data_IF_430444131462
#
_entry.id   IF_430444131462
#
_cell.length_a   1.000
_cell.length_b   1.000
_cell.length_c   1.000
_cell.angle_alpha   90.00
_cell.angle_beta   90.00
_cell.angle_gamma   90.00
#
_symmetry.space_group_name_H-M   'P 1'
#
loop_
_entity.id
_entity.type
_entity.pdbx_description
1 polymer ?
#
# COMPACT_ATOMS: atom_id res chain seq x y z
N UNK A 1 20.16 -2.89 13.28
CA UNK A 1 19.54 -1.73 12.77
C UNK A 1 20.38 -1.44 12.18
N UNK A 2 22.00 -2.30 11.64
CA UNK A 2 22.87 -2.35 10.73
C UNK A 2 22.54 -2.87 9.77
N UNK A 3 20.66 -3.80 9.32
CA UNK A 3 20.66 -4.38 8.20
C UNK A 3 19.27 -3.17 7.43
N UNK A 4 18.95 -2.53 8.53
CA UNK A 4 18.08 -1.55 7.94
C UNK A 4 18.35 -0.40 7.07
N UNK A 5 19.56 0.56 7.13
CA UNK A 5 20.12 1.42 5.92
C UNK A 5 20.40 0.72 4.49
N UNK A 6 21.06 -0.53 4.66
CA UNK A 6 21.28 -1.79 3.07
C UNK A 6 19.72 -1.71 2.85
N UNK A 7 18.62 -1.66 3.22
CA UNK A 7 17.46 -2.23 2.56
C UNK A 7 16.45 -0.94 2.54
N UNK A 8 16.79 0.65 2.91
CA UNK A 8 16.32 1.70 2.79
C UNK A 8 16.76 1.89 1.11
N UNK A 9 18.10 2.10 1.12
CA UNK A 9 18.77 2.42 -0.15
C UNK A 9 18.48 1.22 -1.31
N UNK A 10 18.51 0.27 -1.11
CA UNK A 10 17.94 -0.89 -1.54
C UNK A 10 16.46 0.05 -2.43
N UNK A 11 15.28 -0.10 -1.42
CA UNK A 11 13.81 0.44 -1.33
C UNK A 11 13.85 1.46 -2.61
N UNK A 12 14.87 2.48 -2.45
CA UNK A 12 14.64 3.85 -2.80
C UNK A 12 15.11 3.81 -4.05
N UNK A 13 16.39 2.66 -4.63
CA UNK A 13 16.42 2.75 -5.87
C UNK A 13 15.40 2.21 -6.78
N UNK A 14 14.91 0.90 -6.42
CA UNK A 14 13.20 0.19 -6.39
C UNK A 14 12.41 1.42 -6.47
N UNK A 15 12.29 2.81 -5.79
CA UNK A 15 11.19 3.05 -6.22
C UNK A 15 11.12 4.41 -7.03
N UNK A 16 12.33 4.77 -7.15
CA UNK A 16 13.06 5.92 -8.09
C UNK A 16 12.97 5.28 -9.83
N UNK A 17 13.43 3.76 -9.59
CA UNK A 17 13.21 3.24 -10.85
C UNK A 17 11.65 3.18 -11.47
N UNK A 18 10.98 2.39 -10.83
CA UNK A 18 9.58 2.29 -11.02
C UNK A 18 8.40 3.65 -11.02
N UNK A 19 8.67 4.55 -9.89
CA UNK A 19 8.04 5.23 -9.98
C UNK A 19 8.61 6.65 -9.56
N UNK A 20 9.39 7.06 -10.38
CA UNK A 20 10.25 8.39 -10.56
C UNK A 20 10.29 9.18 -9.63
N UNK A 21 10.46 8.33 -8.05
CA UNK A 21 10.30 9.07 -6.99
C UNK A 21 11.61 8.02 -5.94
N UNK A 22 11.63 9.09 -5.37
CA UNK A 22 12.92 8.37 -4.25
C UNK A 22 12.24 8.27 -2.89
N UNK A 23 11.06 8.72 -2.62
CA UNK A 23 10.37 8.93 -1.24
C UNK A 23 9.87 7.89 -0.91
N UNK A 24 10.05 7.62 0.76
CA UNK A 24 10.14 6.46 1.51
C UNK A 24 8.67 7.08 2.51
N UNK A 25 8.19 5.98 2.78
CA UNK A 25 7.44 6.32 4.51
C UNK A 25 7.65 5.30 5.40
N UNK A 26 7.81 5.38 6.60
CA UNK A 26 7.29 4.40 7.37
C UNK A 26 6.03 4.50 8.40
N UNK A 27 5.83 2.89 8.73
CA UNK A 27 4.36 2.58 9.12
C UNK A 27 4.47 1.37 9.90
N UNK A 28 4.19 1.41 11.15
CA UNK A 28 3.96 0.58 11.88
C UNK A 28 3.24 -0.94 11.53
N UNK A 29 4.47 -2.11 11.28
CA UNK A 29 3.83 -2.79 10.92
C UNK A 29 3.45 -4.06 11.55
N UNK A 30 1.84 -3.97 11.36
CA UNK A 30 0.73 -5.13 11.94
C UNK A 30 0.92 -6.06 11.44
N UNK A 31 0.90 -7.44 13.03
CA UNK A 31 1.13 -9.07 11.90
C UNK A 31 -0.50 -9.23 12.37
N UNK A 32 -0.54 -10.16 11.22
CA UNK A 32 -1.79 -10.64 10.98
C UNK A 32 -3.02 -10.22 10.98
N UNK A 33 -3.05 -9.00 10.17
CA UNK A 33 -4.04 -8.19 9.69
C UNK A 33 -4.78 -8.45 8.61
N UNK A 34 -5.86 -8.22 8.56
CA UNK A 34 -6.95 -8.12 7.77
C UNK A 34 -6.43 -7.07 6.68
N UNK A 35 -6.52 -7.10 4.74
CA UNK A 35 -6.55 -6.22 3.97
C UNK A 35 -7.93 -6.31 3.71
N UNK A 36 -8.65 -4.71 4.15
CA UNK A 36 -10.17 -4.45 3.58
C UNK A 36 -9.88 -3.28 2.74
N UNK A 37 -10.80 -3.47 1.48
CA UNK A 37 -10.98 -2.46 0.72
C UNK A 37 -12.50 -2.41 0.60
N UNK A 38 -12.56 -0.94 0.35
CA UNK A 38 -13.67 -0.34 -0.24
C UNK A 38 -14.06 0.43 -1.44
N UNK A 39 -14.67 0.15 -2.29
CA UNK A 39 -14.51 0.68 -3.66
C UNK A 39 -15.40 1.82 -3.33
N UNK A 40 -14.97 3.21 -4.00
CA UNK A 40 -15.84 4.19 -3.79
C UNK A 40 -16.34 4.67 -5.56
N UNK A 41 -17.39 5.50 -5.71
CA UNK A 41 -17.76 5.99 -6.95
C UNK A 41 -18.81 6.88 -7.03
N UNK A 42 -17.96 8.35 -7.04
CA UNK A 42 -18.79 9.80 -7.20
C UNK A 42 -18.27 10.07 -8.46
N UNK A 43 -19.28 11.02 -8.40
CA UNK A 43 -19.70 11.86 -9.53
C UNK A 43 -19.07 13.55 -9.25
N UNK A 44 -19.60 14.74 -10.42
CA UNK A 44 -19.23 15.92 -10.07
C UNK A 44 -20.40 16.65 -9.72
N UNK A 45 -21.51 15.86 -9.75
CA UNK A 45 -23.16 16.59 -8.69
C UNK A 45 -23.01 16.26 -7.51
N UNK A 46 -21.95 15.73 -6.48
CA UNK A 46 -21.75 15.50 -5.17
C UNK A 46 -22.22 14.05 -4.84
N UNK A 47 -22.91 13.26 -6.20
CA UNK A 47 -23.11 11.97 -5.41
C UNK A 47 -21.61 11.00 -5.17
N UNK A 48 -21.78 10.34 -4.12
CA UNK A 48 -20.90 9.22 -3.57
C UNK A 48 -21.17 7.89 -3.10
N UNK A 49 -21.15 6.83 -3.34
CA UNK A 49 -21.63 5.59 -3.56
C UNK A 49 -20.65 4.79 -3.02
N UNK A 50 -20.80 3.92 -2.45
CA UNK A 50 -19.57 2.43 -1.66
C UNK A 50 -20.44 1.08 -2.64
N UNK A 51 -19.73 0.47 -3.10
CA UNK A 51 -19.80 -0.76 -3.81
C UNK A 51 -19.27 -1.64 -2.62
N UNK A 52 -19.90 -2.19 -1.58
CA UNK A 52 -19.33 -3.49 -0.59
C UNK A 52 -18.09 -3.60 -0.03
N UNK A 53 -17.81 -4.28 0.43
CA UNK A 53 -16.03 -4.46 1.00
C UNK A 53 -15.56 -5.53 0.75
N UNK A 54 -14.43 -5.52 0.12
CA UNK A 54 -13.86 -6.58 -0.71
C UNK A 54 -12.79 -7.38 0.75
N UNK A 55 -12.71 -8.30 1.15
CA UNK A 55 -11.87 -8.56 2.02
C UNK A 55 -10.69 -9.55 0.88
N UNK A 56 -9.45 -9.05 1.03
CA UNK A 56 -8.23 -9.70 0.15
C UNK A 56 -7.65 -10.64 0.96
N UNK A 57 -7.01 -11.71 0.87
CA UNK A 57 -6.17 -12.27 2.03
C UNK A 57 -4.64 -11.81 2.09
N UNK A 58 -4.15 -10.83 2.90
CA UNK A 58 -2.96 -10.21 2.76
C UNK A 58 -2.05 -12.01 3.57
N UNK A 59 -1.19 -12.20 1.92
CA UNK A 59 -0.04 -12.80 2.39
C UNK A 59 1.63 -12.26 2.01
N UNK A 60 1.92 -12.67 3.13
CA UNK A 60 3.51 -11.81 2.97
C UNK A 60 3.67 -10.75 2.74
N UNK A 61 3.04 -9.55 2.49
CA UNK A 61 3.28 -8.15 2.46
C UNK A 61 2.76 -7.95 0.88
N UNK A 62 2.32 -8.37 0.42
CA UNK A 62 1.88 -8.48 -1.12
C UNK A 62 0.58 -8.92 -1.35
N UNK A 63 0.30 -7.74 -1.98
CA UNK A 63 -2.04 -7.59 -1.98
C UNK A 63 -1.42 -8.72 -3.19
N UNK A 64 -1.94 -9.81 -3.07
CA UNK A 64 -2.57 -10.76 -4.31
C UNK A 64 -4.13 -10.50 -4.57
N UNK A 65 -4.30 -9.88 -6.04
CA UNK A 65 -5.75 -10.05 -6.39
C UNK A 65 -6.26 -11.12 -6.52
#
# INVERSE_FOLDING_TARGET
MDDLLPIVDRTRRVANHAFSSTRLFFERHLKDASHIEVQLIGDELGNLVHLFEGIAPYKDGIKNW
#
